data_IF_594908154426
#
_entry.id   IF_594908154426
#
_cell.length_a   1.000
_cell.length_b   1.000
_cell.length_c   1.000
_cell.angle_alpha   90.00
_cell.angle_beta   90.00
_cell.angle_gamma   90.00
#
_symmetry.space_group_name_H-M   'P 1'
#
loop_
_entity.id
_entity.type
_entity.pdbx_description
1 polymer ?
#
# COMPACT_ATOMS: atom_id res chain seq x y z
N UNK A 1 7.63 23.75 -10.79
CA UNK A 1 7.80 22.66 -9.77
C UNK A 1 8.52 21.68 -10.84
N UNK A 2 9.55 20.44 -10.35
CA UNK A 2 9.37 19.57 -10.83
C UNK A 2 8.79 18.39 -10.76
N UNK A 3 8.51 17.32 -11.25
CA UNK A 3 7.36 16.43 -11.39
C UNK A 3 7.61 15.74 -9.96
N UNK A 4 6.93 15.36 -8.95
CA UNK A 4 7.19 14.46 -7.91
C UNK A 4 7.70 13.05 -8.39
N UNK A 5 8.15 12.07 -7.53
CA UNK A 5 8.35 11.00 -8.08
C UNK A 5 7.68 10.15 -7.05
N UNK A 6 7.07 9.08 -7.30
CA UNK A 6 5.94 7.88 -6.16
C UNK A 6 6.95 6.65 -6.56
N UNK A 7 7.14 6.11 -5.61
CA UNK A 7 7.00 4.12 -5.70
C UNK A 7 5.96 3.45 -4.94
N UNK A 8 5.15 2.86 -5.98
CA UNK A 8 3.83 2.30 -5.80
C UNK A 8 4.17 0.41 -5.62
N UNK A 9 4.17 0.19 -4.85
CA UNK A 9 4.39 -1.45 -4.13
C UNK A 9 3.24 -2.01 -4.84
N UNK A 10 3.33 -3.36 -5.40
CA UNK A 10 1.83 -3.81 -5.70
C UNK A 10 1.19 -2.83 -6.70
N UNK A 11 2.06 -2.34 -8.17
CA UNK A 11 1.24 -1.84 -8.87
C UNK A 11 0.85 -2.05 -10.12
N UNK A 12 0.89 -3.34 -10.16
CA UNK A 12 0.54 -4.01 -11.15
C UNK A 12 -0.89 -4.43 -11.72
N UNK A 13 -1.48 -4.29 -10.68
CA UNK A 13 -2.98 -4.44 -10.90
C UNK A 13 -3.69 -4.20 -9.13
N UNK A 14 -5.15 -4.04 -9.76
CA UNK A 14 -6.12 -3.83 -8.32
C UNK A 14 -5.90 -2.18 -7.81
N UNK A 15 -5.42 -1.98 -6.29
CA UNK A 15 -5.71 -0.60 -5.80
C UNK A 15 -4.71 -0.10 -6.39
N UNK A 16 -3.40 -0.86 -6.53
CA UNK A 16 -1.83 -0.44 -6.66
C UNK A 16 -2.24 -0.05 -7.60
N UNK A 17 -2.61 -0.26 -9.06
CA UNK A 17 -2.38 -0.12 -10.65
C UNK A 17 -3.30 1.62 -10.69
N UNK A 18 -4.40 1.60 -9.58
CA UNK A 18 -5.30 2.63 -9.72
C UNK A 18 -4.42 3.81 -9.26
N UNK A 19 -4.06 3.84 -7.77
CA UNK A 19 -3.08 4.30 -7.20
C UNK A 19 -2.14 4.92 -8.08
N UNK A 20 -1.03 3.88 -8.92
CA UNK A 20 -0.64 4.43 -9.88
C UNK A 20 -1.06 5.58 -10.95
N UNK A 21 -1.79 5.13 -11.36
CA UNK A 21 -2.94 6.44 -12.40
C UNK A 21 -3.43 7.40 -11.71
N UNK A 22 -3.73 7.34 -10.38
CA UNK A 22 -4.28 8.90 -10.01
C UNK A 22 -2.64 9.87 -9.27
N UNK A 23 -1.98 9.18 -9.18
CA UNK A 23 -0.88 9.93 -8.73
C UNK A 23 0.30 10.10 -10.24
N UNK A 24 -0.17 9.69 -10.89
CA UNK A 24 0.40 10.07 -12.54
C UNK A 24 -0.24 10.60 -12.92
N UNK A 25 -1.64 10.65 -12.85
CA UNK A 25 -2.43 11.92 -13.50
C UNK A 25 -2.32 13.19 -12.40
N UNK A 26 -1.82 13.21 -11.34
CA UNK A 26 -1.55 14.47 -10.19
C UNK A 26 -0.17 14.75 -10.66
N UNK A 27 0.53 14.60 -11.93
CA UNK A 27 1.96 15.24 -12.66
C UNK A 27 3.11 14.05 -11.91
N UNK A 28 2.48 13.12 -10.79
CA UNK A 28 3.71 12.39 -10.88
C UNK A 28 4.70 11.60 -11.15
N UNK A 29 5.55 10.98 -11.81
CA UNK A 29 6.55 10.37 -12.19
C UNK A 29 6.48 8.85 -11.19
N UNK A 30 6.45 7.68 -11.65
CA UNK A 30 6.10 6.72 -11.01
C UNK A 30 6.90 5.45 -11.58
N UNK A 31 6.92 4.79 -10.68
CA UNK A 31 7.92 3.58 -10.56
C UNK A 31 6.73 2.46 -10.08
N UNK A 32 6.42 1.46 -10.63
CA UNK A 32 4.85 0.25 -10.82
C UNK A 32 6.12 -0.50 -10.25
N UNK A 33 5.73 -1.23 -8.84
CA UNK A 33 6.39 -2.16 -8.56
C UNK A 33 5.46 -3.38 -8.75
N UNK A 34 6.14 -4.43 -9.32
CA UNK A 34 5.74 -5.83 -9.19
C UNK A 34 6.95 -6.81 -9.07
N UNK A 35 6.41 -8.02 -8.12
CA UNK A 35 7.15 -9.19 -7.47
C UNK A 35 8.23 -9.30 -8.57
N UNK A 36 7.69 -10.10 -9.43
CA UNK A 36 8.98 -10.96 -10.39
C UNK A 36 7.94 -10.47 -11.73
N UNK A 37 7.11 -10.72 -12.15
CA UNK A 37 6.25 -11.11 -13.82
C UNK A 37 6.04 -9.18 -13.73
N UNK A 38 6.79 -8.73 -14.58
CA UNK A 38 6.96 -7.46 -15.13
C UNK A 38 5.45 -7.10 -16.13
N UNK A 39 4.76 -8.35 -17.03
CA UNK A 39 3.91 -8.06 -17.95
C UNK A 39 3.02 -6.86 -17.49
N UNK A 40 1.91 -7.60 -15.86
CA UNK A 40 1.17 -6.46 -15.99
C UNK A 40 1.48 -4.91 -15.85
N UNK A 41 2.82 -5.00 -15.21
CA UNK A 41 3.18 -3.82 -14.14
C UNK A 41 3.69 -2.95 -15.86
N UNK A 42 4.04 -3.73 -16.76
CA UNK A 42 4.50 -3.06 -17.98
C UNK A 42 3.81 -2.63 -18.92
N UNK A 43 2.72 -2.74 -19.00
CA UNK A 43 1.05 -2.25 -19.18
C UNK A 43 0.45 -1.44 -18.22
N UNK A 44 0.60 -1.39 -16.87
CA UNK A 44 0.37 -0.53 -16.20
C UNK A 44 1.31 0.92 -16.34
N UNK A 45 2.09 0.98 -16.57
CA UNK A 45 3.23 1.94 -16.71
C UNK A 45 3.22 2.78 -17.78
N UNK A 46 2.74 1.87 -19.10
CA UNK A 46 2.92 2.77 -20.37
C UNK A 46 1.46 3.27 -20.75
N UNK A 47 0.33 2.84 -19.90
CA UNK A 47 -0.91 3.61 -19.98
C UNK A 47 -1.31 4.53 -18.83
N UNK A 48 -0.44 5.09 -18.14
CA UNK A 48 -0.21 6.12 -17.45
C UNK A 48 0.16 7.43 -17.84
N UNK A 49 -0.76 8.24 -17.89
CA UNK A 49 -0.28 9.61 -18.33
C UNK A 49 0.58 10.54 -18.26
N UNK A 50 1.56 11.47 -18.80
CA UNK A 50 2.45 11.64 -18.75
C UNK A 50 3.78 10.92 -19.48
N UNK A 51 4.98 10.92 -18.77
CA UNK A 51 6.11 10.42 -19.15
C UNK A 51 7.19 10.24 -18.04
N UNK A 52 8.31 9.36 -18.33
CA UNK A 52 9.28 8.60 -17.22
C UNK A 52 8.73 8.22 -15.55
N UNK A 53 7.47 7.16 -16.37
CA UNK A 53 7.73 6.02 -15.45
C UNK A 53 8.16 4.50 -15.51
N UNK A 54 8.57 4.24 -14.59
CA UNK A 54 9.27 3.04 -14.62
C UNK A 54 8.46 1.47 -13.99
N UNK A 55 9.16 0.46 -14.12
CA UNK A 55 9.04 -1.11 -13.55
C UNK A 55 9.61 -1.15 -12.73
N UNK A 56 10.17 -1.46 -11.64
CA UNK A 56 10.98 -2.07 -10.63
C UNK A 56 10.52 -3.47 -10.40
N UNK A 57 11.50 -4.61 -9.54
CA UNK A 57 10.54 -5.51 -9.74
C UNK A 57 11.74 -5.81 -7.84
N UNK A 58 10.85 -7.04 -7.03
CA UNK A 58 11.38 -7.39 -6.33
C UNK A 58 10.60 -8.21 -5.28
N UNK A 59 11.06 -8.98 -4.71
CA UNK A 59 10.12 -9.32 -3.14
C UNK A 59 10.16 -8.23 -1.85
N UNK A 60 9.08 -7.73 -1.58
CA UNK A 60 9.15 -6.66 -0.16
C UNK A 60 9.51 -7.67 1.39
N UNK A 61 8.88 -9.00 1.09
CA UNK A 61 9.34 -9.48 2.15
C UNK A 61 10.80 -9.76 2.54
N UNK A 62 11.42 -10.05 1.43
CA UNK A 62 13.18 -10.28 1.71
C UNK A 62 13.72 -9.12 1.78
N UNK A 63 14.04 -8.51 2.78
CA UNK A 63 15.29 -7.57 3.38
C UNK A 63 15.80 -6.74 2.16
N UNK A 64 17.00 -7.77 1.74
CA UNK A 64 18.01 -7.48 0.37
C UNK A 64 16.95 -7.07 -0.86
N UNK A 65 16.37 -7.68 -0.92
CA UNK A 65 15.03 -7.43 -2.30
C UNK A 65 14.96 -5.96 -2.23
N UNK A 66 14.37 -5.42 -1.00
CA UNK A 66 13.39 -4.26 -0.67
C UNK A 66 14.63 -3.34 -1.06
N UNK A 67 15.78 -3.60 0.47
CA UNK A 67 17.19 -2.51 -0.39
C UNK A 67 16.89 -2.15 -1.87
N UNK A 68 17.32 -3.23 -2.79
CA UNK A 68 17.64 -3.08 -4.32
C UNK A 68 16.18 -2.51 -5.07
N UNK A 69 15.14 -2.67 -4.60
CA UNK A 69 14.14 -1.94 -5.27
C UNK A 69 14.07 -0.60 -5.40
N UNK A 70 14.37 -0.27 -3.96
CA UNK A 70 14.33 1.15 -3.69
C UNK A 70 15.82 2.00 -4.38
N UNK A 71 16.63 1.55 -4.21
CA UNK A 71 17.85 1.60 -5.15
C UNK A 71 17.17 1.68 -7.03
N UNK A 72 16.93 0.71 -7.02
CA UNK A 72 16.05 0.66 -8.53
C UNK A 72 15.54 2.15 -9.02
N UNK A 73 14.61 1.73 -8.01
CA UNK A 73 13.61 3.46 -8.16
C UNK A 73 14.06 4.58 -8.37
N UNK A 74 14.63 5.02 -7.31
CA UNK A 74 16.06 5.49 -7.14
C UNK A 74 16.58 6.03 -7.98
N UNK A 75 17.37 5.31 -9.05
CA UNK A 75 18.28 5.49 -10.69
C UNK A 75 17.11 5.54 -11.28
N UNK A 76 16.27 4.87 -11.40
CA UNK A 76 14.94 5.13 -12.77
C UNK A 76 14.31 6.37 -12.75
N UNK A 77 13.98 7.10 -11.43
CA UNK A 77 13.01 8.30 -11.42
C UNK A 77 13.86 9.38 -11.08
N UNK A 78 14.83 9.04 -10.70
CA UNK A 78 16.13 10.40 -10.04
C UNK A 78 15.94 10.60 -8.85
N UNK A 79 15.11 9.77 -7.96
CA UNK A 79 14.81 9.72 -6.59
C UNK A 79 13.59 9.59 -6.31
N UNK A 80 12.94 9.49 -4.82
CA UNK A 80 11.98 9.17 -4.42
C UNK A 80 11.39 10.17 -3.64
N UNK A 81 10.34 10.62 -3.52
CA UNK A 81 9.52 12.00 -2.75
C UNK A 81 8.41 11.30 -2.36
N UNK A 82 7.55 10.16 -2.77
CA UNK A 82 6.25 9.04 -2.07
C UNK A 82 6.85 7.80 -2.64
N UNK A 83 6.35 7.35 -1.22
CA UNK A 83 6.47 5.87 -0.71
C UNK A 83 5.01 5.14 -0.41
N UNK A 84 4.66 4.26 -1.37
CA UNK A 84 2.76 3.66 -1.60
C UNK A 84 3.34 2.39 -1.16
N UNK A 85 3.26 2.09 -0.07
CA UNK A 85 3.26 1.01 0.56
C UNK A 85 1.50 -0.07 0.96
N UNK A 86 1.42 -0.35 -0.83
CA UNK A 86 0.33 -1.27 -0.97
C UNK A 86 0.61 -2.55 -1.57
N UNK A 87 1.92 -2.80 -1.34
CA UNK A 87 1.82 -4.80 -1.76
C UNK A 87 1.38 -5.21 -0.23
N UNK A 88 0.66 -6.81 -0.66
CA UNK A 88 0.29 -7.35 0.15
C UNK A 88 -0.65 -8.81 0.00
N UNK A 89 -0.77 -9.74 0.73
CA UNK A 89 -0.63 -11.27 0.62
C UNK A 89 -2.46 -11.28 1.52
N UNK A 90 -3.78 -11.98 1.25
CA UNK A 90 -4.30 -12.30 2.30
C UNK A 90 -4.48 -13.71 2.32
N UNK A 91 -4.20 -14.68 2.88
CA UNK A 91 -4.06 -15.79 3.30
C UNK A 91 -4.99 -16.28 4.02
N UNK A 92 -6.01 -17.17 2.97
CA UNK A 92 -7.36 -17.58 3.88
C UNK A 92 -6.96 -18.90 4.83
N UNK A 93 -7.14 -19.05 6.46
CA UNK A 93 -6.43 -19.92 7.27
C UNK A 93 -7.46 -19.77 8.38
N UNK A 94 -8.52 -20.52 8.38
CA UNK A 94 -9.36 -20.87 9.85
C UNK A 94 -8.34 -21.82 11.01
N UNK A 95 -8.56 -20.65 11.99
CA UNK A 95 -7.50 -21.81 13.24
C UNK A 95 -8.03 -23.33 13.16
N UNK A 96 -9.73 -23.45 13.13
CA UNK A 96 -9.76 -24.76 13.70
C UNK A 96 -9.36 -25.83 11.91
N UNK A 97 -8.92 -25.18 11.14
CA UNK A 97 -9.16 -26.58 9.75
C UNK A 97 -7.44 -26.32 9.30
N UNK A 98 -6.86 -25.27 10.35
CA UNK A 98 -5.17 -25.09 9.69
C UNK A 98 -4.19 -26.11 10.08
N UNK A 99 -3.91 -26.82 9.40
CA UNK A 99 -2.49 -27.87 10.00
C UNK A 99 -1.31 -26.67 11.02
N UNK A 100 -0.74 -27.24 11.89
CA UNK A 100 0.08 -26.06 12.43
C UNK A 100 1.44 -25.76 11.67
N UNK A 101 1.83 -26.15 10.75
CA UNK A 101 2.85 -26.16 10.24
C UNK A 101 2.42 -25.05 9.02
N UNK A 102 1.30 -25.62 8.50
CA UNK A 102 0.41 -24.47 7.56
C UNK A 102 0.37 -22.95 8.29
N UNK A 103 -0.18 -22.82 9.68
CA UNK A 103 -0.42 -22.15 10.40
C UNK A 103 0.91 -21.36 10.19
N UNK A 104 1.90 -21.53 11.04
CA UNK A 104 3.57 -21.12 10.83
C UNK A 104 3.70 -20.40 9.34
N UNK A 105 3.54 -21.36 8.28
CA UNK A 105 4.15 -20.55 7.05
C UNK A 105 3.72 -19.53 6.48
N UNK A 106 1.91 -19.94 6.58
CA UNK A 106 0.98 -18.67 6.59
C UNK A 106 1.52 -17.32 7.19
N UNK A 107 1.29 -17.47 9.08
CA UNK A 107 1.87 -15.85 9.61
C UNK A 107 2.98 -15.24 9.13
N UNK A 108 4.27 -16.36 8.74
CA UNK A 108 5.37 -15.62 8.54
C UNK A 108 5.49 -15.16 7.17
N UNK A 109 5.19 -15.62 6.11
CA UNK A 109 4.46 -14.66 4.77
C UNK A 109 3.87 -13.48 4.99
N UNK A 110 2.81 -13.75 5.66
CA UNK A 110 1.89 -12.46 5.97
C UNK A 110 2.36 -11.78 6.56
N UNK A 111 3.27 -11.88 7.60
CA UNK A 111 3.86 -10.85 8.33
C UNK A 111 4.97 -10.08 7.73
N UNK A 112 5.96 -10.57 7.10
CA UNK A 112 6.87 -10.57 5.91
C UNK A 112 6.40 -9.55 5.17
N UNK A 113 5.75 -10.16 4.87
CA UNK A 113 4.95 -9.04 3.22
C UNK A 113 4.23 -8.19 3.26
N UNK A 114 3.50 -8.04 4.70
CA UNK A 114 2.44 -7.13 5.23
C UNK A 114 2.80 -6.09 5.62
N UNK A 115 3.54 -6.08 6.46
CA UNK A 115 4.25 -5.40 8.13
C UNK A 115 6.03 -5.29 7.54
N UNK A 116 6.79 -6.31 7.32
CA UNK A 116 8.21 -6.05 7.79
C UNK A 116 8.70 -5.57 6.29
N UNK A 117 8.17 -5.86 5.41
CA UNK A 117 8.10 -4.98 3.66
C UNK A 117 7.88 -4.04 3.81
N UNK A 118 7.32 -2.90 4.46
CA UNK A 118 6.74 -1.84 4.93
C UNK A 118 7.51 -1.08 5.27
N UNK A 119 7.72 -1.98 6.64
CA UNK A 119 9.13 -1.58 7.46
C UNK A 119 10.56 -1.00 6.51
N UNK A 120 10.60 -2.05 6.00
CA UNK A 120 12.41 -1.78 5.45
C UNK A 120 11.99 -1.05 4.16
N UNK A 121 11.26 -0.86 3.54
CA UNK A 121 11.16 -0.21 2.28
C UNK A 121 10.65 1.74 3.13
N UNK A 122 9.94 1.80 3.85
CA UNK A 122 9.79 2.95 4.76
C UNK A 122 11.34 3.47 5.43
N UNK A 123 11.96 2.34 6.08
CA UNK A 123 13.82 2.85 6.47
C UNK A 123 14.18 3.18 5.12
N UNK A 124 14.04 2.08 3.83
CA UNK A 124 15.28 2.44 2.84
C UNK A 124 15.12 3.72 2.45
N UNK A 125 14.16 4.21 1.83
CA UNK A 125 12.96 5.55 1.50
C UNK A 125 13.82 6.76 2.22
N UNK A 126 13.57 6.27 3.26
CA UNK A 126 13.68 7.35 4.39
C UNK A 126 15.12 8.00 4.52
N UNK A 127 16.01 6.93 4.48
CA UNK A 127 17.53 6.61 4.16
C UNK A 127 18.24 7.60 3.37
N UNK A 128 17.37 7.35 1.67
CA UNK A 128 17.69 8.22 0.46
C UNK A 128 17.07 9.43 0.79
N UNK A 129 15.36 10.19 1.75
CA UNK A 129 15.09 10.83 1.48
C UNK A 129 16.09 12.02 2.55
N UNK A 130 16.90 11.56 3.40
CA UNK A 130 18.05 12.57 4.55
C UNK A 130 18.99 12.34 4.03
N UNK A 131 19.99 11.94 2.93
CA UNK A 131 20.98 11.97 2.37
C UNK A 131 21.13 12.58 1.05
N UNK A 132 19.69 12.74 0.38
CA UNK A 132 19.85 13.36 -0.58
C UNK A 132 19.74 15.03 -0.97
N UNK A 133 20.75 15.72 -1.86
CA UNK A 133 21.05 16.87 -1.47
C UNK A 133 20.05 17.89 -1.69
N UNK A 134 18.60 17.93 -2.21
CA UNK A 134 17.67 18.31 -2.33
C UNK A 134 16.45 17.97 -0.78
N UNK A 135 17.30 17.48 0.49
CA UNK A 135 16.66 17.16 1.71
C UNK A 135 15.20 16.43 1.44
N UNK A 136 14.40 15.99 2.84
CA UNK A 136 13.52 15.48 2.53
C UNK A 136 12.39 16.12 2.72
N UNK A 137 12.46 17.27 2.62
CA UNK A 137 11.09 17.96 3.17
C UNK A 137 9.82 17.86 1.52
N UNK A 138 8.78 17.97 2.13
CA UNK A 138 7.50 17.55 1.24
C UNK A 138 7.35 16.33 1.57
N UNK A 139 8.23 15.26 1.71
CA UNK A 139 8.09 13.96 1.56
C UNK A 139 7.08 12.77 2.29
N UNK A 140 6.40 11.89 1.19
CA UNK A 140 5.38 11.14 2.19
C UNK A 140 5.33 9.60 1.94
N UNK A 141 5.09 8.97 2.93
CA UNK A 141 5.00 7.72 3.21
C UNK A 141 3.32 7.09 3.44
N UNK A 142 3.24 6.66 2.76
CA UNK A 142 1.51 6.01 2.69
C UNK A 142 1.10 4.94 2.72
N UNK A 143 0.74 4.00 3.82
CA UNK A 143 0.31 2.72 3.91
C UNK A 143 -1.31 2.62 3.17
N UNK A 144 -1.07 1.38 2.59
CA UNK A 144 -2.57 0.30 2.40
C UNK A 144 -3.07 -0.47 3.47
N UNK A 145 -3.49 -0.21 4.31
CA UNK A 145 -3.68 -0.75 5.46
C UNK A 145 -5.42 -1.44 5.18
N UNK A 146 -6.04 -1.78 6.39
CA UNK A 146 -7.22 -1.98 6.19
C UNK A 146 -8.16 -1.91 7.41
N UNK A 147 -9.61 -1.98 7.14
CA UNK A 147 -10.73 -2.03 8.19
C UNK A 147 -10.23 -3.51 8.82
N UNK A 148 -10.02 -4.44 8.30
CA UNK A 148 -9.72 -5.63 9.22
C UNK A 148 -8.66 -5.81 10.66
N UNK A 149 -7.61 -4.64 10.85
CA UNK A 149 -7.23 -3.97 11.61
C UNK A 149 -7.85 -4.27 13.02
N UNK A 150 -9.24 -3.60 12.21
CA UNK A 150 -10.06 -3.46 13.93
C UNK A 150 -11.34 -4.05 13.75
N UNK A 151 -11.77 -4.36 12.48
CA UNK A 151 -12.68 -5.22 13.05
C UNK A 151 -12.17 -7.14 13.37
N UNK A 152 -11.72 -7.33 13.21
CA UNK A 152 -11.19 -8.87 13.65
C UNK A 152 -11.61 -9.52 11.95
N UNK A 153 -10.41 -10.61 12.01
CA UNK A 153 -10.46 -11.28 10.30
C UNK A 153 -10.30 -13.28 10.99
N UNK A 154 -11.50 -13.80 11.49
CA UNK A 154 -11.93 -14.80 11.70
C UNK A 154 -10.86 -15.60 10.59
N UNK A 155 -10.90 -15.93 9.76
CA UNK A 155 -10.16 -16.86 8.93
C UNK A 155 -8.84 -16.32 8.17
N UNK A 156 -8.19 -15.02 9.04
CA UNK A 156 -6.80 -14.70 8.17
C UNK A 156 -6.47 -13.98 9.30
N UNK A 157 -6.41 -14.33 10.87
CA UNK A 157 -5.68 -13.49 12.04
C UNK A 157 -4.14 -12.97 11.53
N UNK A 158 -3.50 -13.45 10.92
CA UNK A 158 -1.98 -13.01 10.38
C UNK A 158 -2.61 -11.58 9.71
N UNK A 159 -3.78 -11.82 8.91
CA UNK A 159 -3.78 -10.60 7.95
C UNK A 159 -4.03 -9.74 8.81
N UNK A 160 -5.05 -9.23 9.70
CA UNK A 160 -5.95 -8.47 10.71
C UNK A 160 -4.54 -8.09 11.77
N UNK A 161 -3.44 -8.94 12.07
CA UNK A 161 -2.59 -8.78 13.31
C UNK A 161 -1.30 -7.58 12.19
N UNK A 162 -1.06 -8.15 11.27
CA UNK A 162 0.16 -7.22 9.97
C UNK A 162 -0.78 -6.39 9.99
N UNK A 163 -2.18 -5.91 9.30
CA UNK A 163 -2.76 -4.42 8.80
C UNK A 163 -2.60 -3.53 10.07
N UNK A 164 -2.96 -4.07 11.89
CA UNK A 164 -2.85 -3.37 12.93
C UNK A 164 -1.59 -2.99 13.65
N UNK A 165 -0.44 -3.88 13.23
CA UNK A 165 1.27 -3.47 13.24
C UNK A 165 1.26 -2.37 12.17
N UNK A 166 0.86 -2.56 10.76
CA UNK A 166 1.09 -1.55 9.75
C UNK A 166 0.04 -0.20 9.80
N UNK A 167 -0.76 -0.05 10.73
CA UNK A 167 -1.09 1.33 11.53
C UNK A 167 -0.29 1.86 12.46
N UNK A 168 -0.42 0.87 13.20
CA UNK A 168 0.57 1.73 14.97
C UNK A 168 2.20 1.79 14.41
N UNK A 169 2.66 1.13 13.19
CA UNK A 169 3.72 1.66 12.56
C UNK A 169 4.01 2.65 11.71
N UNK A 170 2.58 3.59 10.80
CA UNK A 170 2.33 4.45 10.47
C UNK A 170 2.35 5.98 11.80
N UNK A 171 1.83 5.12 12.53
CA UNK A 171 1.71 6.21 13.24
C UNK A 171 2.90 6.80 14.46
N UNK A 172 3.55 5.66 14.65
CA UNK A 172 5.06 6.03 15.20
C UNK A 172 6.26 6.45 14.36
N UNK A 173 5.98 6.34 12.91
CA UNK A 173 6.83 7.05 11.78
C UNK A 173 6.42 8.43 11.71
N UNK A 174 4.93 8.82 11.86
CA UNK A 174 4.54 10.40 11.94
C UNK A 174 5.28 10.54 13.23
N UNK A 175 5.01 10.14 14.13
CA UNK A 175 5.94 11.16 15.07
C UNK A 175 7.56 11.66 14.95
N UNK A 176 8.03 10.09 14.66
CA UNK A 176 9.61 10.54 14.01
C UNK A 176 9.79 10.95 13.22
N UNK A 177 9.16 11.23 11.72
CA UNK A 177 9.86 11.93 10.83
C UNK A 177 9.12 13.28 10.68
N UNK A 178 7.66 13.90 11.73
CA UNK A 178 7.81 15.33 11.07
C UNK A 178 8.95 15.95 11.12
N UNK A 179 9.66 16.20 12.21
CA UNK A 179 10.73 16.93 12.65
C UNK A 179 11.43 16.80 11.05
N UNK A 180 11.38 15.80 10.09
CA UNK A 180 12.60 16.35 9.04
C UNK A 180 11.23 16.47 7.92
N UNK A 181 10.23 16.92 7.91
CA UNK A 181 9.16 17.26 6.78
C UNK A 181 8.65 16.00 6.24
N UNK A 182 8.99 15.01 6.70
CA UNK A 182 8.06 13.68 5.98
C UNK A 182 7.06 13.36 7.14
N UNK A 183 5.49 13.57 6.17
CA UNK A 183 4.47 13.19 6.12
C UNK A 183 4.19 11.73 6.10
N UNK A 184 3.57 11.44 7.20
CA UNK A 184 3.38 9.31 6.96
C UNK A 184 2.13 9.26 7.41
N UNK A 185 1.22 8.28 6.69
CA UNK A 185 0.09 8.46 6.79
C UNK A 185 -0.73 7.27 6.21
N UNK A 186 -1.79 6.29 6.57
CA UNK A 186 -2.40 5.17 6.05
C UNK A 186 -3.84 5.52 5.90
N UNK A 187 -4.63 4.07 4.77
CA UNK A 187 -6.02 3.88 4.55
C UNK A 187 -6.31 3.14 4.89
N UNK A 188 -7.41 2.59 5.13
CA UNK A 188 -7.93 1.03 5.82
C UNK A 188 -9.49 0.88 4.79
N UNK A 189 -8.58 0.82 3.90
CA UNK A 189 -10.24 0.62 3.19
C UNK A 189 -10.65 -0.71 4.00
N UNK A 190 -12.05 -1.09 3.44
CA UNK A 190 -13.07 -2.01 3.88
C UNK A 190 -12.81 -2.94 2.15
N UNK A 191 -14.06 -3.86 2.53
CA UNK A 191 -13.82 -4.90 0.68
C UNK A 191 -13.88 -4.05 -0.61
N UNK A 192 -12.96 -4.16 -1.67
CA UNK A 192 -12.39 -3.23 -2.92
C UNK A 192 -12.92 -4.34 -3.91
N UNK A 193 -13.56 -3.60 -5.03
CA UNK A 193 -13.74 -4.39 -6.20
C UNK A 193 -12.31 -4.91 -6.88
N UNK A 194 -11.21 -5.96 -6.41
CA UNK A 194 -10.19 -6.18 -7.03
C UNK A 194 -10.12 -7.76 -7.59
N UNK A 195 -9.14 -8.27 -8.20
CA UNK A 195 -9.16 -9.46 -8.31
C UNK A 195 -8.81 -10.46 -6.70
N UNK A 196 -8.49 -9.93 -6.15
CA UNK A 196 -8.35 -10.83 -4.89
C UNK A 196 -9.42 -10.94 -4.34
N UNK A 197 -10.31 -10.37 -4.34
CA UNK A 197 -11.82 -10.29 -3.61
C UNK A 197 -13.06 -10.90 -4.56
N UNK A 198 -12.14 -11.19 -6.23
CA UNK A 198 -13.40 -11.73 -6.63
C UNK A 198 -13.97 -12.63 -6.29
N UNK A 199 -13.23 -14.07 -6.26
CA UNK A 199 -13.56 -15.28 -5.79
C UNK A 199 -14.26 -15.19 -4.51
N UNK A 200 -14.50 -14.08 -3.65
CA UNK A 200 -15.54 -14.00 -2.28
C UNK A 200 -16.76 -13.24 -2.64
N UNK A 201 -16.43 -12.23 -3.78
CA UNK A 201 -17.57 -11.58 -4.05
C UNK A 201 -18.87 -11.60 -5.32
N UNK A 202 -17.76 -12.94 -5.78
CA UNK A 202 -18.72 -13.84 -7.00
C UNK A 202 -19.00 -15.00 -6.09
N UNK A 203 -19.01 -15.57 -5.03
CA UNK A 203 -19.28 -16.75 -4.31
C UNK A 203 -20.37 -16.79 -3.31
N UNK A 204 -21.14 -17.39 -2.73
CA UNK A 204 -22.30 -17.15 -2.03
C UNK A 204 -22.33 -16.25 -0.40
N UNK A 205 -20.90 -15.65 -0.09
CA UNK A 205 -20.64 -14.80 0.69
C UNK A 205 -20.97 -12.91 0.15
N UNK A 206 -20.83 -13.13 -1.09
CA UNK A 206 -20.52 -11.40 -1.98
C UNK A 206 -21.89 -10.80 -1.38
N UNK A 207 -23.27 -11.35 -1.30
CA UNK A 207 -24.00 -10.50 -1.07
C UNK A 207 -24.01 -9.81 0.38
N UNK A 208 -23.92 -10.93 1.58
CA UNK A 208 -23.24 -10.49 2.63
C UNK A 208 -22.65 -9.24 3.12
N UNK A 209 -21.45 -9.63 1.82
CA UNK A 209 -20.57 -8.48 2.02
C UNK A 209 -20.67 -6.88 1.72
N UNK A 210 -21.77 -7.14 0.16
CA UNK A 210 -21.66 -6.02 -0.01
C UNK A 210 -22.86 -5.37 1.16
N UNK A 211 -23.73 -6.03 1.99
CA UNK A 211 -24.70 -5.38 2.51
C UNK A 211 -24.52 -5.01 3.90
N UNK A 212 -22.63 -4.97 4.19
CA UNK A 212 -22.14 -4.45 5.09
C UNK A 212 -21.54 -3.08 5.00
N UNK A 213 -21.95 -2.72 4.05
CA UNK A 213 -22.19 -1.19 3.48
C UNK A 213 -23.29 -0.81 3.10
N UNK A 214 -24.00 0.49 3.86
CA UNK A 214 -24.88 0.73 3.95
C UNK A 214 -25.29 1.01 2.23
N UNK A 215 -24.35 1.69 1.58
CA UNK A 215 -24.43 1.69 0.13
C UNK A 215 -24.81 0.68 -0.38
N UNK A 216 -24.79 -0.80 -0.26
CA UNK A 216 -25.11 -1.85 -1.07
C UNK A 216 -23.98 -2.50 -1.90
N UNK A 217 -22.90 -1.72 -1.76
CA UNK A 217 -21.67 -2.25 -3.09
C UNK A 217 -20.49 -2.06 -1.88
N UNK A 218 -19.67 -2.46 -2.53
CA UNK A 218 -17.91 -2.69 -2.12
C UNK A 218 -17.39 -1.19 -2.93
N UNK A 219 -16.48 -0.81 -2.23
CA UNK A 219 -15.38 -0.02 -3.03
C UNK A 219 -15.22 -0.19 -4.60
N UNK A 220 -14.64 0.78 -5.14
CA UNK A 220 -13.91 0.71 -6.36
C UNK A 220 -12.60 1.09 -6.01
N UNK A 221 -11.53 0.64 -6.86
CA UNK A 221 -9.89 0.86 -6.53
C UNK A 221 -9.87 2.37 -6.41
N UNK A 222 -10.53 2.89 -7.77
CA UNK A 222 -10.25 4.25 -7.85
C UNK A 222 -10.75 5.49 -6.57
N UNK A 223 -11.49 4.65 -5.76
CA UNK A 223 -11.89 5.49 -4.89
C UNK A 223 -11.23 5.55 -3.58
N UNK A 224 -10.12 4.57 -3.24
CA UNK A 224 -8.92 4.24 -2.37
C UNK A 224 -7.85 4.65 -3.29
N UNK A 225 -7.89 4.87 -4.39
CA UNK A 225 -6.34 5.99 -5.52
C UNK A 225 -6.85 7.16 -4.68
N UNK A 226 -8.11 7.95 -5.13
CA UNK A 226 -8.01 9.57 -4.85
C UNK A 226 -7.47 9.70 -3.56
N UNK A 227 -8.14 8.97 -2.27
CA UNK A 227 -7.63 9.07 -1.28
C UNK A 227 -5.71 9.29 -0.83
N UNK A 228 -5.76 8.39 -1.42
CA UNK A 228 -3.93 8.13 -1.74
C UNK A 228 -3.28 9.68 -2.19
N UNK A 229 -3.63 9.69 -3.24
CA UNK A 229 -3.75 10.62 -3.89
C UNK A 229 -3.78 12.17 -3.43
N UNK A 230 -4.67 12.26 -2.83
CA UNK A 230 -4.50 13.47 -1.69
C UNK A 230 -3.63 13.86 -0.78
N UNK A 231 -3.73 12.18 0.28
CA UNK A 231 -2.59 11.90 0.69
C UNK A 231 -1.13 12.41 0.72
N UNK A 232 -0.78 11.97 -0.71
CA UNK A 232 0.24 12.54 -1.31
C UNK A 232 0.96 13.95 -2.04
N UNK A 233 -0.13 14.72 -1.85
CA UNK A 233 -0.89 16.11 -2.16
C UNK A 233 0.28 17.08 -1.05
N UNK A 234 0.87 18.36 -1.16
CA UNK A 234 1.30 18.95 -0.51
C UNK A 234 -0.62 19.65 0.65
N UNK A 235 -1.11 19.42 0.39
CA UNK A 235 -2.48 19.75 1.34
C UNK A 235 -2.82 18.86 2.25
N UNK A 236 -2.20 17.67 2.35
CA UNK A 236 -2.23 16.89 3.18
C UNK A 236 -1.57 16.86 4.26
N UNK A 237 -0.48 17.67 4.38
CA UNK A 237 0.41 17.74 5.72
C UNK A 237 0.10 17.47 6.90
N UNK A 238 -0.96 18.01 7.37
CA UNK A 238 -2.14 18.13 8.48
C UNK A 238 -2.36 16.52 8.78
N UNK A 239 -2.81 15.87 8.07
CA UNK A 239 -2.87 14.74 8.24
C UNK A 239 -1.95 13.62 8.69
N UNK A 240 -0.74 13.65 9.03
CA UNK A 240 0.27 12.92 8.95
C UNK A 240 -0.57 12.23 10.71
N UNK A 241 0.09 11.12 10.79
CA UNK A 241 -0.55 10.10 11.52
C UNK A 241 -1.70 9.64 11.34
N UNK A 242 -2.87 10.30 10.72
CA UNK A 242 -4.01 9.94 10.07
C UNK A 242 -4.22 8.41 9.63
N UNK A 243 -5.14 7.44 10.00
CA UNK A 243 -5.56 5.89 9.48
C UNK A 243 -6.98 6.68 9.00
N UNK A 244 -7.11 6.49 7.88
CA UNK A 244 -8.39 7.02 7.22
C UNK A 244 -9.32 5.84 6.73
N UNK A 245 -10.37 5.93 7.45
CA UNK A 245 -11.05 5.03 7.14
C UNK A 245 -12.04 4.92 5.33
N UNK A 246 -11.78 3.76 4.50
CA UNK A 246 -12.69 3.77 3.32
C UNK A 246 -13.16 2.55 3.63
N UNK A 247 -14.53 2.34 4.00
CA UNK A 247 -15.03 1.18 4.32
C UNK A 247 -16.74 1.20 3.98
N UNK A 248 -16.96 2.59 3.66
CA UNK A 248 -18.30 2.82 3.10
C UNK A 248 -19.39 2.53 4.43
N UNK A 249 -19.08 2.80 5.58
CA UNK A 249 -19.76 2.94 7.15
C UNK A 249 -19.22 1.27 6.98
N UNK A 250 -19.06 0.34 6.47
CA UNK A 250 -19.14 -0.75 6.66
C UNK A 250 -18.82 -1.22 8.17
N UNK A 251 -17.81 -0.25 9.10
CA UNK A 251 -17.88 -0.37 10.27
C UNK A 251 -17.10 0.79 10.77
N UNK A 252 -17.72 1.29 11.71
CA UNK A 252 -17.51 2.51 12.54
C UNK A 252 -16.26 2.47 13.97
N UNK A 253 -15.61 3.66 14.00
CA UNK A 253 -14.65 3.22 15.46
C UNK A 253 -14.76 4.43 16.00
#
# INVERSE_FOLDING_TARGET
MNARRALVTGGSRGIGASIARALAGSGHRVAVHCRADTTAADAVAAALPGSGHAVVTGDVADPGQARALVAAAVSALGGIDVLVNNAGVYVHQPIAATSYADWQASWRRTIDTNLLGPANLAWCVTDHLLNRPEGPDGARIISVGSRGAYRGEPTAPAYAAAKAGLHAMTQSLAVALAPHGIAVAAVAPGFVSTEMAESVLSGPAGDGIRAQSPFGRVAEPAEVAAAVAWLASPLALWASGAVIDLNGASYLR
#
